data_IF_243325337632
#
_entry.id   IF_243325337632
#
_cell.length_a   1.000
_cell.length_b   1.000
_cell.length_c   1.000
_cell.angle_alpha   90.00
_cell.angle_beta   90.00
_cell.angle_gamma   90.00
#
_symmetry.space_group_name_H-M   'P 1'
#
loop_
_entity.id
_entity.type
_entity.pdbx_description
1 polymer ?
#
# COMPACT_ATOMS: atom_id res chain seq x y z
N UNK A 1 13.18 1.80 9.25
CA UNK A 1 12.10 0.99 8.67
C UNK A 1 11.52 1.42 6.63
N UNK A 2 11.22 0.88 5.61
CA UNK A 2 10.58 1.22 4.48
C UNK A 2 9.54 0.81 4.60
N UNK A 3 8.13 1.44 4.81
CA UNK A 3 6.72 0.76 4.68
C UNK A 3 6.37 1.16 3.34
N UNK A 4 5.85 0.08 2.81
CA UNK A 4 5.18 0.08 1.05
C UNK A 4 3.83 0.00 0.97
N UNK A 5 2.85 0.49 1.48
CA UNK A 5 1.30 1.16 1.23
C UNK A 5 1.08 0.62 -0.48
N UNK A 6 0.10 -0.75 -0.23
CA UNK A 6 -0.31 -1.45 -1.91
C UNK A 6 -1.45 -1.58 -1.82
N UNK A 7 -2.02 -0.51 -2.46
CA UNK A 7 -3.41 -0.04 -2.76
C UNK A 7 -3.66 -1.03 -4.39
N UNK A 8 -4.14 -2.27 -4.37
CA UNK A 8 -4.51 -2.94 -5.58
C UNK A 8 -5.69 -3.66 -5.58
N UNK A 9 -6.80 -3.41 -5.93
CA UNK A 9 -8.36 -4.38 -5.64
C UNK A 9 -8.21 -5.45 -6.44
N UNK A 10 -7.36 -5.99 -7.00
CA UNK A 10 -7.25 -7.04 -7.60
C UNK A 10 -5.74 -7.65 -7.76
N UNK A 11 -4.95 -7.68 -6.59
CA UNK A 11 -3.73 -8.49 -6.42
C UNK A 11 -3.33 -9.24 -7.17
N UNK A 12 -4.17 -10.61 -7.46
CA UNK A 12 -3.85 -11.56 -8.02
C UNK A 12 -3.94 -11.45 -9.57
N UNK A 13 -4.08 -10.07 -10.07
CA UNK A 13 -4.40 -10.05 -11.84
C UNK A 13 -3.49 -9.21 -11.61
N UNK A 14 -2.38 -8.68 -11.34
CA UNK A 14 -1.18 -7.73 -11.03
C UNK A 14 -0.07 -8.25 -11.28
N UNK A 15 0.37 -8.36 -12.70
CA UNK A 15 1.79 -8.79 -12.82
C UNK A 15 2.77 -8.28 -13.13
N UNK A 16 3.07 -6.81 -13.36
CA UNK A 16 4.19 -5.95 -12.55
C UNK A 16 4.42 -5.79 -11.16
N UNK A 17 2.86 -5.07 -10.29
CA UNK A 17 3.43 -5.26 -8.92
C UNK A 17 3.51 -6.18 -8.06
N UNK A 18 3.20 -7.12 -8.17
CA UNK A 18 3.58 -8.72 -7.78
C UNK A 18 5.03 -8.98 -7.53
N UNK A 19 6.20 -8.76 -8.84
CA UNK A 19 6.89 -8.81 -8.97
C UNK A 19 7.73 -7.92 -8.36
N UNK A 20 7.23 -6.45 -8.10
CA UNK A 20 7.87 -5.44 -7.29
C UNK A 20 7.63 -5.87 -5.89
N UNK A 21 6.80 -6.42 -5.41
CA UNK A 21 6.44 -6.73 -4.14
C UNK A 21 7.19 -7.99 -3.38
N UNK A 22 6.92 -8.58 -4.54
CA UNK A 22 8.27 -10.41 -4.49
C UNK A 22 10.07 -9.66 -4.31
N UNK A 23 10.22 -8.48 -4.96
CA UNK A 23 11.62 -8.30 -4.59
C UNK A 23 11.66 -7.68 -3.82
N UNK A 24 10.41 -6.25 -3.19
CA UNK A 24 10.48 -5.44 -2.00
C UNK A 24 10.85 -6.53 -0.73
N UNK A 25 10.09 -7.51 -0.64
CA UNK A 25 9.81 -8.32 0.31
C UNK A 25 11.54 -9.13 0.58
N UNK A 26 12.23 -9.16 -0.28
CA UNK A 26 13.50 -10.00 -0.16
C UNK A 26 14.41 -8.95 0.62
N UNK A 27 13.91 -8.17 1.19
CA UNK A 27 15.15 -6.07 1.64
C UNK A 27 14.71 -6.71 3.15
N UNK A 28 15.79 -6.43 3.73
CA UNK A 28 15.78 -5.86 5.32
C UNK A 28 15.04 -4.77 5.14
N UNK A 29 14.14 -4.76 6.57
CA UNK A 29 13.62 -3.17 6.98
C UNK A 29 12.40 -3.00 6.21
N UNK A 30 11.90 -3.89 5.13
CA UNK A 30 10.84 -3.70 4.70
C UNK A 30 9.26 -3.91 4.99
N UNK A 31 8.40 -3.18 5.55
CA UNK A 31 7.13 -3.41 5.46
C UNK A 31 5.95 -3.31 4.73
N UNK A 32 5.06 -4.49 3.85
CA UNK A 32 4.59 -4.19 2.56
C UNK A 32 3.06 -4.42 3.92
N UNK A 33 2.13 -3.20 3.44
CA UNK A 33 0.50 -3.35 4.09
C UNK A 33 -0.25 -3.34 2.60
N UNK A 34 -1.29 -4.42 2.12
CA UNK A 34 -1.83 -4.19 1.39
C UNK A 34 -3.33 -3.63 1.76
N UNK A 35 -3.68 -3.03 1.40
CA UNK A 35 -5.03 -2.30 2.47
C UNK A 35 -6.28 -2.76 1.44
N UNK A 36 -6.11 -3.61 0.54
CA UNK A 36 -7.38 -4.40 -0.04
C UNK A 36 -7.49 -5.32 0.45
N UNK A 37 -6.24 -5.83 1.10
CA UNK A 37 -6.17 -7.73 1.87
C UNK A 37 -6.84 -7.15 3.49
N UNK A 38 -6.05 -6.32 3.77
CA UNK A 38 -6.40 -5.57 5.65
C UNK A 38 -7.76 -5.23 5.68
N UNK A 39 -8.67 -4.42 4.50
CA UNK A 39 -9.26 -3.51 4.82
C UNK A 39 -10.18 -4.15 3.26
N UNK A 40 -10.88 -5.19 3.14
CA UNK A 40 -11.94 -5.77 2.20
C UNK A 40 -12.78 -4.87 1.88
N UNK A 41 -13.64 -4.31 3.14
CA UNK A 41 -14.92 -3.45 3.63
C UNK A 41 -14.72 -2.27 3.66
N UNK A 42 -13.47 -1.90 3.55
CA UNK A 42 -13.04 -0.29 3.23
C UNK A 42 -12.73 0.53 5.18
N UNK A 43 -13.56 -0.39 5.99
CA UNK A 43 -12.95 0.29 7.21
C UNK A 43 -11.61 0.18 7.68
N UNK A 44 -10.96 1.29 7.32
CA UNK A 44 -9.25 1.83 7.64
C UNK A 44 -9.05 1.45 9.62
N UNK A 45 -8.49 0.86 10.05
CA UNK A 45 -7.66 1.08 11.22
C UNK A 45 -7.08 2.21 11.14
N UNK A 46 -7.45 3.76 11.51
CA UNK A 46 -6.45 4.63 11.07
C UNK A 46 -5.49 4.74 12.45
N UNK A 47 -5.72 4.23 13.69
CA UNK A 47 -4.49 3.95 14.78
C UNK A 47 -3.72 2.91 14.78
N UNK A 48 -3.94 1.81 13.97
CA UNK A 48 -3.12 0.66 13.17
C UNK A 48 -1.83 1.41 11.98
N UNK A 49 -2.58 2.51 11.38
CA UNK A 49 -1.85 2.98 10.05
C UNK A 49 -1.05 3.96 10.67
N UNK A 50 -1.50 4.67 11.67
CA UNK A 50 -0.94 5.73 12.09
C UNK A 50 0.39 5.71 13.36
N UNK A 51 0.50 4.31 13.34
CA UNK A 51 1.28 3.67 14.26
C UNK A 51 2.55 3.13 13.30
N UNK A 52 2.33 2.45 12.66
CA UNK A 52 2.70 1.89 11.35
C UNK A 52 3.72 3.24 10.47
N UNK A 53 2.98 4.07 10.15
CA UNK A 53 3.58 4.87 9.39
C UNK A 53 4.74 6.12 10.94
N UNK A 54 4.61 6.06 11.75
CA UNK A 54 5.25 6.57 12.69
C UNK A 54 6.52 5.51 12.81
N UNK A 55 6.73 4.75 12.95
CA UNK A 55 8.03 3.48 12.58
C UNK A 55 8.82 3.47 10.89
N UNK A 56 7.95 4.56 10.14
CA UNK A 56 8.79 4.43 8.63
C UNK A 56 9.80 5.44 8.35
N UNK A 57 10.44 5.25 8.34
CA UNK A 57 11.99 6.55 7.66
C UNK A 57 11.45 6.64 6.54
N UNK A 58 10.64 5.61 5.76
CA UNK A 58 10.06 5.90 3.86
C UNK A 58 8.97 5.41 3.67
N UNK A 59 8.08 6.14 3.22
CA UNK A 59 6.89 5.44 2.93
C UNK A 59 6.62 5.55 1.37
N UNK A 60 6.31 4.24 0.60
CA UNK A 60 6.29 4.43 -0.42
C UNK A 60 4.70 4.04 -0.82
N UNK A 61 3.89 4.80 -1.56
CA UNK A 61 2.71 4.13 -2.17
C UNK A 61 2.59 3.50 -3.65
N UNK A 62 2.41 2.48 -3.66
CA UNK A 62 2.59 1.36 -4.83
C UNK A 62 1.08 1.03 -5.02
N UNK A 63 0.76 1.92 -6.37
CA UNK A 63 -0.50 1.33 -7.07
C UNK A 63 -0.77 1.20 -8.10
N UNK A 64 -1.47 0.43 -9.21
CA UNK A 64 -1.47 0.53 -10.45
C UNK A 64 -2.37 1.60 -11.33
N UNK A 65 -1.36 2.47 -11.90
CA UNK A 65 -1.42 4.13 -12.41
C UNK A 65 -3.25 3.59 -13.12
N UNK A 66 -4.13 4.27 -12.65
CA UNK A 66 -5.68 4.19 -13.33
C UNK A 66 -5.51 5.45 -13.69
N UNK A 67 -5.58 5.86 -14.93
CA UNK A 67 -6.68 7.19 -15.52
C UNK A 67 -5.96 8.52 -15.14
N UNK A 68 -4.40 8.04 -15.21
CA UNK A 68 -3.92 9.19 -15.04
C UNK A 68 -3.80 10.02 -14.05
N UNK A 69 -4.18 9.45 -12.78
CA UNK A 69 -4.62 9.77 -11.60
C UNK A 69 -4.29 8.79 -10.51
N UNK A 70 -4.35 8.88 -9.13
CA UNK A 70 -4.54 7.87 -8.23
C UNK A 70 -5.44 7.17 -8.16
N UNK A 71 -6.07 5.96 -7.33
CA UNK A 71 -7.29 5.76 -7.68
C UNK A 71 -7.90 6.44 -6.41
N UNK A 72 -9.30 6.32 -6.42
CA UNK A 72 -10.29 7.33 -5.73
C UNK A 72 -9.91 7.08 -3.86
N UNK A 73 -9.23 6.17 -3.72
CA UNK A 73 -9.21 6.10 -2.09
C UNK A 73 -7.86 6.80 -2.01
N UNK A 74 -7.09 7.60 -2.68
CA UNK A 74 -5.66 7.94 -2.13
C UNK A 74 -5.97 9.64 -1.97
N UNK A 75 -7.18 9.69 -2.87
CA UNK A 75 -7.95 11.35 -2.70
C UNK A 75 -8.81 11.17 -1.99
N UNK A 76 -9.36 10.42 -0.98
CA UNK A 76 -9.85 10.58 0.61
C UNK A 76 -9.32 11.44 1.14
N UNK A 77 -8.11 10.52 1.66
CA UNK A 77 -6.92 11.20 2.73
C UNK A 77 -6.50 12.55 2.66
N UNK A 78 -6.63 13.42 1.68
CA UNK A 78 -5.99 14.88 1.25
C UNK A 78 -7.15 15.92 1.87
N UNK A 79 -8.54 15.54 3.00
CA UNK A 79 -9.38 16.47 3.31
C UNK A 79 -9.50 16.19 4.70
#
# INVERSE_FOLDING_TARGET
MILIIYAHPYPHHSHANKRMLEQAGTLENVEIRSLYHLYPDFNIDVAAEQEALSRASLIVWQHPMQWYSVPPFTQIMDG
#
